data_IF_979931242722
#
_entry.id   IF_979931242722
#
_cell.length_a   1.000
_cell.length_b   1.000
_cell.length_c   1.000
_cell.angle_alpha   90.00
_cell.angle_beta   90.00
_cell.angle_gamma   90.00
#
_symmetry.space_group_name_H-M   'P 1'
#
loop_
_entity.id
_entity.type
_entity.pdbx_description
1 polymer ?
#
# COMPACT_ATOMS: atom_id res chain seq x y z
N UNK A 1 -10.77 -32.45 -51.91
CA UNK A 1 -9.42 -31.05 -51.79
C UNK A 1 -10.15 -29.54 -51.76
N UNK A 2 -11.02 -29.69 -51.11
CA UNK A 2 -11.43 -28.72 -50.51
C UNK A 2 -11.78 -28.40 -48.74
N UNK A 3 -11.76 -29.30 -48.38
CA UNK A 3 -11.62 -29.14 -46.79
C UNK A 3 -10.66 -29.25 -45.63
N UNK A 4 -9.33 -29.50 -46.61
CA UNK A 4 -8.14 -29.58 -45.52
C UNK A 4 -7.50 -27.91 -46.13
N UNK A 5 -8.01 -26.87 -46.50
CA UNK A 5 -7.48 -26.18 -46.96
C UNK A 5 -8.10 -25.10 -45.80
N UNK A 6 -9.62 -25.00 -45.72
CA UNK A 6 -10.15 -24.61 -44.34
C UNK A 6 -9.68 -24.57 -42.66
N UNK A 7 -9.03 -25.30 -42.50
CA UNK A 7 -8.71 -26.35 -41.00
C UNK A 7 -7.29 -25.53 -40.95
N UNK A 8 -6.82 -25.41 -42.20
CA UNK A 8 -4.96 -24.50 -42.02
C UNK A 8 -5.63 -23.02 -41.93
N UNK A 9 -6.34 -22.65 -42.27
CA UNK A 9 -6.76 -21.15 -42.26
C UNK A 9 -6.97 -20.83 -40.73
N UNK A 10 -7.68 -21.60 -40.32
CA UNK A 10 -8.77 -21.39 -38.75
C UNK A 10 -7.61 -21.51 -37.96
N UNK A 11 -6.65 -22.22 -37.92
CA UNK A 11 -5.31 -22.25 -36.79
C UNK A 11 -4.57 -20.93 -37.22
N UNK A 12 -4.51 -20.37 -37.91
CA UNK A 12 -3.39 -18.94 -37.96
C UNK A 12 -3.96 -17.76 -37.45
N UNK A 13 -5.18 -18.01 -37.64
CA UNK A 13 -6.24 -16.39 -37.13
C UNK A 13 -6.12 -16.86 -35.21
N UNK A 14 -6.27 -18.01 -34.74
CA UNK A 14 -6.17 -18.30 -32.98
C UNK A 14 -5.23 -17.90 -32.47
N UNK A 15 -3.86 -17.98 -33.25
CA UNK A 15 -2.38 -17.73 -32.50
C UNK A 15 -1.65 -16.38 -32.57
N UNK A 16 -2.49 -15.55 -33.60
CA UNK A 16 -2.28 -14.02 -33.48
C UNK A 16 -2.71 -12.82 -32.39
N UNK A 17 -3.73 -13.41 -31.25
CA UNK A 17 -4.78 -12.56 -30.59
C UNK A 17 -3.68 -12.56 -29.30
N UNK A 18 -2.56 -13.92 -28.94
CA UNK A 18 -2.49 -13.96 -27.28
C UNK A 18 -0.72 -13.67 -27.54
N UNK A 19 -0.25 -12.99 -28.23
CA UNK A 19 1.20 -12.94 -28.10
C UNK A 19 1.99 -11.85 -28.72
N UNK A 20 1.44 -10.68 -28.37
CA UNK A 20 2.23 -9.10 -27.80
C UNK A 20 2.22 -8.40 -26.39
N UNK A 21 1.62 -9.28 -25.81
CA UNK A 21 2.48 -8.48 -24.44
C UNK A 21 3.64 -9.74 -23.33
N UNK A 22 5.16 -10.34 -23.85
CA UNK A 22 6.05 -10.50 -23.22
C UNK A 22 6.50 -10.87 -24.35
N UNK A 23 7.72 -9.14 -24.37
CA UNK A 23 8.94 -9.21 -25.02
C UNK A 23 9.86 -9.27 -24.22
N UNK A 24 10.62 -10.29 -23.79
CA UNK A 24 12.12 -10.66 -23.20
C UNK A 24 13.25 -11.28 -24.27
N UNK A 25 13.99 -9.86 -24.93
CA UNK A 25 14.58 -10.56 -25.94
C UNK A 25 15.96 -11.24 -25.18
N UNK A 26 16.36 -12.55 -25.58
CA UNK A 26 17.64 -13.09 -24.99
C UNK A 26 19.02 -13.15 -25.94
N UNK A 27 19.75 -12.70 -25.14
CA UNK A 27 21.07 -12.44 -26.04
C UNK A 27 22.41 -12.38 -25.35
N UNK A 28 22.89 -13.62 -24.54
CA UNK A 28 24.66 -13.82 -24.50
C UNK A 28 25.02 -13.59 -23.37
N UNK A 29 25.38 -14.75 -22.61
CA UNK A 29 26.66 -15.09 -21.99
C UNK A 29 27.36 -14.04 -21.65
N UNK A 30 28.07 -13.81 -20.32
CA UNK A 30 29.72 -14.09 -19.73
C UNK A 30 29.59 -13.55 -18.21
N UNK A 31 30.27 -14.30 -17.92
CA UNK A 31 30.99 -13.94 -16.01
C UNK A 31 29.80 -13.70 -15.03
N UNK A 32 29.97 -15.21 -14.85
CA UNK A 32 30.30 -15.22 -12.81
C UNK A 32 30.02 -14.09 -11.98
N UNK A 33 28.63 -14.55 -11.36
CA UNK A 33 28.86 -14.07 -9.56
C UNK A 33 27.67 -15.37 -9.19
N UNK A 34 27.83 -15.43 -7.74
CA UNK A 34 27.04 -16.25 -7.31
C UNK A 34 25.84 -15.19 -6.54
N UNK A 35 24.47 -14.99 -6.54
CA UNK A 35 24.30 -14.71 -5.64
C UNK A 35 23.03 -16.06 -4.62
N UNK A 36 23.22 -15.66 -3.62
CA UNK A 36 22.12 -16.15 -2.83
C UNK A 36 20.85 -15.88 -3.26
N UNK A 37 20.23 -17.17 -2.91
CA UNK A 37 18.53 -16.96 -3.49
C UNK A 37 18.19 -16.00 -2.33
N UNK A 38 17.58 -14.68 -2.94
CA UNK A 38 16.08 -14.09 -1.88
C UNK A 38 15.13 -14.48 -3.03
N UNK A 39 14.27 -15.36 -2.63
CA UNK A 39 12.91 -15.70 -3.78
C UNK A 39 12.15 -14.46 -3.09
N UNK A 40 12.11 -14.41 -4.09
CA UNK A 40 10.46 -12.79 -4.25
C UNK A 40 9.34 -13.34 -3.51
N UNK A 41 9.56 -12.66 -2.22
CA UNK A 41 8.00 -13.09 -1.45
C UNK A 41 7.08 -12.73 -2.03
N UNK A 42 6.47 -13.63 -3.38
CA UNK A 42 5.08 -13.52 -4.02
C UNK A 42 3.79 -13.55 -2.91
N UNK A 43 3.11 -12.29 -2.61
CA UNK A 43 2.37 -12.44 -2.04
C UNK A 43 0.66 -13.24 -2.23
N UNK A 44 0.56 -13.91 -3.55
CA UNK A 44 -0.32 -14.63 -3.96
C UNK A 44 -0.53 -16.35 -3.52
N UNK A 45 -0.24 -16.45 -1.87
CA UNK A 45 -0.15 -18.29 -1.66
C UNK A 45 -1.48 -17.99 -0.29
N UNK A 46 -2.71 -17.29 -0.85
CA UNK A 46 -3.56 -17.71 0.47
C UNK A 46 -3.91 -19.41 0.31
N UNK A 47 -2.94 -19.97 0.99
CA UNK A 47 -2.97 -21.66 1.29
C UNK A 47 -4.27 -21.99 1.44
N UNK A 48 -4.99 -22.87 0.93
CA UNK A 48 -6.18 -23.56 1.01
C UNK A 48 -5.92 -24.37 2.74
N UNK A 49 -6.34 -24.15 3.64
CA UNK A 49 -6.35 -24.32 4.90
C UNK A 49 -6.83 -25.92 4.82
N UNK A 50 -6.08 -26.90 4.62
CA UNK A 50 -5.98 -28.31 4.52
C UNK A 50 -7.23 -28.55 5.53
N UNK A 51 -7.97 -29.61 5.93
CA UNK A 51 -9.23 -29.71 6.23
C UNK A 51 -8.39 -30.52 7.94
N UNK A 52 -7.32 -31.13 7.05
CA UNK A 52 -6.08 -32.05 7.93
C UNK A 52 -5.92 -31.55 9.47
N UNK A 53 -5.18 -29.97 9.46
CA UNK A 53 -4.96 -29.13 10.38
C UNK A 53 -5.32 -28.26 11.18
N UNK A 54 -7.10 -28.84 11.40
CA UNK A 54 -8.20 -28.19 12.10
C UNK A 54 -8.12 -28.48 13.25
N UNK A 55 -8.20 -27.80 14.23
CA UNK A 55 -8.26 -28.08 15.47
C UNK A 55 -9.42 -29.32 16.15
N UNK A 56 -10.47 -29.03 15.22
CA UNK A 56 -11.28 -30.07 15.62
C UNK A 56 -11.35 -31.60 15.17
N UNK A 57 -10.20 -31.99 14.42
CA UNK A 57 -9.70 -33.04 13.71
C UNK A 57 -8.73 -34.23 14.87
N UNK A 58 -8.06 -33.12 15.66
CA UNK A 58 -7.62 -33.70 16.80
C UNK A 58 -8.46 -33.84 18.10
N UNK A 59 -9.74 -33.27 17.90
CA UNK A 59 -10.91 -33.48 19.21
C UNK A 59 -11.38 -34.60 18.86
N UNK A 60 -11.53 -35.58 17.89
CA UNK A 60 -12.26 -36.38 17.66
C UNK A 60 -12.22 -37.50 18.23
N UNK A 61 -13.68 -37.92 19.21
CA UNK A 61 -13.37 -39.18 20.40
C UNK A 61 -13.46 -38.40 21.66
N UNK A 62 -13.24 -36.91 21.43
CA UNK A 62 -13.58 -36.23 22.89
C UNK A 62 -14.73 -35.95 23.41
N UNK A 63 -15.36 -36.58 24.36
CA UNK A 63 -17.03 -35.88 24.72
C UNK A 63 -17.38 -34.65 24.26
N UNK A 64 -16.71 -33.52 24.26
CA UNK A 64 -16.98 -31.74 25.01
C UNK A 64 -16.42 -31.37 23.53
N UNK A 65 -15.67 -32.26 22.43
CA UNK A 65 -14.74 -31.73 21.95
C UNK A 65 -14.05 -29.88 22.48
N UNK A 66 -13.60 -30.13 23.49
CA UNK A 66 -13.23 -28.57 24.50
C UNK A 66 -13.98 -27.78 24.57
N UNK A 67 -14.92 -27.63 24.68
CA UNK A 67 -15.90 -26.77 25.31
C UNK A 67 -16.68 -26.70 26.57
N UNK A 68 -16.04 -27.82 27.15
CA UNK A 68 -16.42 -28.36 28.56
C UNK A 68 -17.85 -28.68 28.55
N UNK A 69 -17.50 -29.34 30.09
CA UNK A 69 -18.78 -30.93 29.61
C UNK A 69 -19.99 -29.78 31.03
N UNK A 70 -20.03 -29.15 31.26
CA UNK A 70 -20.95 -27.96 32.37
C UNK A 70 -21.40 -26.50 31.24
N UNK A 71 -20.75 -25.66 31.15
CA UNK A 71 -20.76 -24.67 30.28
C UNK A 71 -21.28 -25.25 29.25
N UNK A 72 -21.39 -26.22 27.61
CA UNK A 72 -21.73 -26.52 26.95
C UNK A 72 -21.23 -25.80 25.97
N UNK A 73 -21.17 -26.05 24.52
CA UNK A 73 -21.26 -24.85 23.48
C UNK A 73 -22.78 -24.98 22.75
N UNK A 74 -23.13 -23.31 23.25
CA UNK A 74 -24.60 -23.18 22.56
C UNK A 74 -24.54 -21.89 21.88
N UNK A 75 -25.35 -21.55 20.95
CA UNK A 75 -25.38 -21.27 19.74
C UNK A 75 -25.11 -19.71 19.70
N UNK A 76 -26.11 -19.03 21.14
CA UNK A 76 -25.46 -17.54 21.25
C UNK A 76 -25.45 -17.08 22.67
N UNK A 77 -25.11 -17.05 23.81
CA UNK A 77 -25.29 -17.30 24.89
C UNK A 77 -25.26 -15.94 25.79
N UNK A 78 -24.67 -14.79 24.58
CA UNK A 78 -24.90 -13.70 25.15
C UNK A 78 -25.22 -12.69 23.57
N UNK A 79 -26.19 -13.54 23.04
CA UNK A 79 -26.80 -12.77 21.92
C UNK A 79 -26.20 -12.24 20.44
N UNK A 80 -26.60 -11.59 19.63
CA UNK A 80 -25.65 -12.06 18.01
C UNK A 80 -24.89 -10.42 17.79
N UNK A 81 -23.36 -10.95 17.47
CA UNK A 81 -22.79 -9.53 17.20
C UNK A 81 -22.56 -8.68 18.01
N UNK A 82 -22.46 -7.38 18.29
CA UNK A 82 -22.39 -6.80 19.31
C UNK A 82 -23.57 -6.16 19.84
N UNK A 83 -24.65 -7.14 20.56
CA UNK A 83 -25.69 -7.33 21.21
C UNK A 83 -25.16 -7.37 22.55
N UNK A 84 -25.82 -6.07 23.36
CA UNK A 84 -25.74 -5.76 24.91
C UNK A 84 -24.86 -4.85 25.43
N UNK A 85 -23.90 -4.08 24.08
CA UNK A 85 -23.02 -3.28 24.47
C UNK A 85 -22.77 -2.14 25.54
N UNK A 86 -23.90 -1.92 25.96
CA UNK A 86 -24.13 -1.18 27.05
C UNK A 86 -24.95 -1.52 28.12
N UNK A 87 -24.93 -3.02 27.99
CA UNK A 87 -26.03 -3.86 29.33
C UNK A 87 -24.91 -4.78 29.61
N UNK A 88 -25.17 -5.86 29.28
CA UNK A 88 -24.18 -7.20 29.78
C UNK A 88 -22.84 -7.33 29.45
N UNK A 89 -22.67 -6.71 28.37
CA UNK A 89 -21.31 -6.27 27.68
C UNK A 89 -20.54 -4.87 27.93
N UNK A 90 -21.35 -4.16 28.51
CA UNK A 90 -20.63 -2.94 28.87
C UNK A 90 -19.63 -2.70 29.23
N UNK A 91 -18.78 -3.77 30.17
CA UNK A 91 -17.23 -3.42 30.23
C UNK A 91 -16.69 -4.16 29.41
N UNK A 92 -16.72 -4.85 28.41
CA UNK A 92 -16.10 -4.68 27.16
C UNK A 92 -16.03 -3.55 26.25
N UNK A 93 -16.91 -2.40 26.16
CA UNK A 93 -17.04 -1.89 25.58
C UNK A 93 -16.17 -0.48 25.89
N UNK A 94 -16.43 -0.04 26.98
CA UNK A 94 -15.98 1.09 27.93
C UNK A 94 -14.45 0.54 28.30
N UNK A 95 -13.77 -0.94 28.27
CA UNK A 95 -12.21 -0.97 28.05
C UNK A 95 -11.75 -1.15 27.02
N UNK A 96 -12.04 -1.54 25.54
CA UNK A 96 -11.64 -1.71 24.58
C UNK A 96 -12.01 -0.65 23.67
N UNK A 97 -13.28 -0.22 23.77
CA UNK A 97 -13.60 0.65 22.55
C UNK A 97 -14.52 2.06 22.97
N UNK A 98 -13.56 2.94 23.95
CA UNK A 98 -14.05 4.34 24.32
C UNK A 98 -14.71 5.27 23.30
N UNK A 99 -15.73 5.90 23.28
CA UNK A 99 -16.15 6.51 22.53
C UNK A 99 -17.01 5.74 21.35
N UNK A 100 -17.27 4.32 21.84
CA UNK A 100 -18.28 3.69 20.28
C UNK A 100 -19.79 4.11 20.18
N UNK A 101 -20.64 4.24 21.55
CA UNK A 101 -21.56 4.70 22.13
C UNK A 101 -21.24 6.60 21.58
N UNK A 102 -22.34 6.97 21.08
CA UNK A 102 -22.33 8.42 20.75
C UNK A 102 -22.47 8.99 19.75
N UNK A 103 -22.23 10.19 19.83
CA UNK A 103 -22.88 10.84 17.67
C UNK A 103 -21.54 12.00 18.32
N UNK A 104 -21.14 12.41 17.59
CA UNK A 104 -19.69 14.14 17.70
C UNK A 104 -19.80 14.77 15.89
N UNK A 105 -19.54 15.57 16.29
CA UNK A 105 -19.32 16.07 14.87
C UNK A 105 -20.64 16.94 14.20
N UNK A 106 -20.06 17.43 12.85
CA UNK A 106 -21.45 18.03 11.90
C UNK A 106 -21.32 16.67 10.98
N UNK A 107 -22.57 16.59 10.34
CA UNK A 107 -22.66 15.30 9.38
C UNK A 107 -22.70 15.89 8.10
N UNK A 108 -21.66 15.29 7.08
CA UNK A 108 -21.43 16.41 5.68
C UNK A 108 -22.21 15.10 4.96
N UNK A 109 -22.70 15.98 4.04
CA UNK A 109 -23.56 14.60 3.36
C UNK A 109 -22.87 14.70 1.44
N UNK A 110 -23.32 13.88 1.21
CA UNK A 110 -22.59 13.26 -0.71
C UNK A 110 -20.87 13.61 -0.32
N UNK A 111 -19.94 13.06 0.77
CA UNK A 111 -18.74 13.14 0.78
C UNK A 111 -17.80 12.99 -0.27
N UNK A 112 -17.84 13.64 -1.74
CA UNK A 112 -16.68 13.59 -2.40
C UNK A 112 -15.64 13.25 -2.03
N UNK A 113 -14.52 11.79 -1.72
CA UNK A 113 -13.22 11.52 -1.38
C UNK A 113 -12.05 12.61 -2.47
N UNK A 114 -12.26 12.67 -3.71
CA UNK A 114 -11.58 12.99 -4.66
C UNK A 114 -11.19 14.79 -4.29
N UNK A 115 -11.70 15.35 -3.73
CA UNK A 115 -12.28 16.43 -3.33
C UNK A 115 -11.18 16.73 -2.18
N UNK A 116 -10.80 16.08 -1.58
CA UNK A 116 -10.56 16.29 0.02
C UNK A 116 -8.49 15.65 -0.57
N UNK A 117 -8.39 14.66 -1.34
CA UNK A 117 -7.65 14.37 -1.65
C UNK A 117 -5.79 15.02 -1.60
N UNK A 118 -5.28 15.01 -0.61
CA UNK A 118 -4.18 15.63 -0.70
C UNK A 118 -3.20 14.76 0.08
N UNK A 119 -2.23 13.97 -0.57
CA UNK A 119 -1.23 13.17 -0.32
C UNK A 119 -0.12 13.94 0.41
N UNK A 120 0.55 13.72 1.60
CA UNK A 120 1.84 14.33 1.62
C UNK A 120 3.27 13.85 1.69
N UNK A 121 4.06 14.82 2.26
CA UNK A 121 5.41 13.94 1.62
C UNK A 121 5.96 15.42 2.83
N UNK A 122 7.35 14.56 3.54
CA UNK A 122 7.94 15.32 4.49
C UNK A 122 9.07 16.24 3.85
N UNK A 123 9.68 16.89 4.38
CA UNK A 123 11.16 17.77 3.70
C UNK A 123 12.67 16.26 3.76
N UNK A 124 12.19 15.48 4.67
CA UNK A 124 13.25 14.59 4.90
C UNK A 124 13.47 13.53 3.60
N UNK A 125 12.01 12.85 2.99
CA UNK A 125 12.21 12.28 2.03
C UNK A 125 11.83 12.74 0.41
N UNK A 126 12.06 14.19 0.79
CA UNK A 126 12.80 15.09 -0.96
C UNK A 126 14.00 14.77 -1.46
N UNK A 127 15.24 14.02 -0.43
CA UNK A 127 16.15 13.81 -1.54
C UNK A 127 16.17 12.67 -1.97
N UNK A 128 15.16 11.39 -1.33
CA UNK A 128 15.08 10.20 -1.67
C UNK A 128 14.55 9.49 -3.10
N UNK A 129 13.63 11.21 -3.29
CA UNK A 129 13.02 11.28 -5.07
C UNK A 129 13.94 11.52 -6.08
N UNK A 130 15.13 12.23 -5.33
CA UNK A 130 15.92 12.76 -7.00
C UNK A 130 16.75 11.10 -7.12
N UNK A 131 16.96 10.98 -8.29
CA UNK A 131 17.42 9.41 -9.12
C UNK A 131 18.99 9.90 -9.01
N UNK A 132 19.78 8.87 -8.42
CA UNK A 132 21.08 8.74 -8.28
C UNK A 132 22.27 9.67 -8.99
N UNK A 133 21.86 9.53 -10.18
CA UNK A 133 22.75 10.73 -11.17
C UNK A 133 22.31 11.73 -11.62
N UNK A 134 21.42 12.32 -10.84
CA UNK A 134 20.97 13.50 -10.68
C UNK A 134 21.28 14.58 -9.32
N UNK A 135 21.70 13.45 -8.32
CA UNK A 135 22.47 14.00 -7.20
C UNK A 135 23.67 14.08 -7.45
N UNK A 136 24.40 13.08 -8.10
CA UNK A 136 25.99 13.41 -8.23
C UNK A 136 26.51 14.72 -9.14
N UNK A 137 25.06 14.92 -9.87
CA UNK A 137 25.18 16.20 -11.14
C UNK A 137 25.04 17.62 -10.44
N UNK A 138 24.61 17.43 -9.08
CA UNK A 138 23.72 18.82 -8.98
C UNK A 138 25.21 19.61 -8.14
N UNK A 139 25.27 20.23 -8.41
CA UNK A 139 26.29 21.48 -7.86
C UNK A 139 26.04 22.60 -6.81
N UNK A 140 26.50 23.78 -5.95
CA UNK A 140 25.83 24.95 -6.11
C UNK A 140 25.21 25.47 -7.06
N UNK A 141 25.53 25.58 -8.31
CA UNK A 141 24.94 26.64 -9.35
C UNK A 141 23.28 25.69 -10.31
N UNK A 142 23.75 24.31 -9.59
CA UNK A 142 22.88 23.48 -10.31
C UNK A 142 21.82 22.77 -9.42
N UNK A 143 21.20 23.32 -9.27
CA UNK A 143 20.00 23.06 -7.93
C UNK A 143 19.23 22.06 -8.39
N UNK A 144 18.13 20.47 -7.75
CA UNK A 144 18.09 19.58 -8.84
C UNK A 144 16.41 20.51 -8.09
N UNK A 145 15.95 20.43 -8.99
CA UNK A 145 13.89 20.46 -9.16
C UNK A 145 12.85 19.37 -9.15
N UNK A 146 12.40 19.48 -8.26
CA UNK A 146 11.64 18.37 -7.33
C UNK A 146 10.23 18.51 -7.62
N UNK A 147 9.82 17.84 -8.71
CA UNK A 147 7.92 18.17 -8.74
C UNK A 147 7.70 16.72 -7.89
N UNK A 148 7.18 17.10 -6.84
CA UNK A 148 6.19 16.31 -6.19
C UNK A 148 5.15 15.67 -6.56
N UNK A 149 4.22 16.65 -7.36
CA UNK A 149 3.18 16.28 -8.09
C UNK A 149 3.70 15.24 -9.47
N UNK A 150 4.04 14.71 -9.75
CA UNK A 150 4.35 13.51 -10.49
C UNK A 150 4.93 12.32 -9.56
N UNK A 151 5.02 12.80 -8.63
CA UNK A 151 5.62 11.54 -7.44
C UNK A 151 4.00 11.47 -7.01
N UNK A 152 2.69 11.97 -7.05
CA UNK A 152 1.81 11.54 -6.97
C UNK A 152 1.54 12.84 -5.14
N UNK A 153 2.33 13.43 -4.51
CA UNK A 153 2.04 13.99 -3.54
C UNK A 153 1.41 14.97 -3.76
N UNK A 154 0.81 16.33 -3.01
CA UNK A 154 0.32 17.51 -3.18
C UNK A 154 0.77 18.69 -2.18
N UNK A 155 0.80 18.15 -1.02
CA UNK A 155 1.49 18.70 -0.02
C UNK A 155 2.80 18.60 0.79
N UNK A 156 3.44 19.36 0.90
CA UNK A 156 4.92 19.14 1.73
C UNK A 156 4.99 19.74 3.45
N UNK A 157 4.85 19.06 4.15
CA UNK A 157 5.43 19.44 5.82
C UNK A 157 6.87 19.35 5.65
N UNK A 158 6.83 20.01 6.91
CA UNK A 158 7.96 20.26 7.71
C UNK A 158 9.16 19.68 8.47
N UNK A 159 8.33 18.34 8.36
CA UNK A 159 9.54 17.03 9.29
C UNK A 159 10.15 16.66 8.71
N UNK A 160 11.51 16.53 9.61
CA UNK A 160 12.69 16.42 9.69
C UNK A 160 13.93 17.82 8.97
N UNK A 161 14.99 17.44 8.69
CA UNK A 161 16.07 18.60 8.15
C UNK A 161 16.56 18.23 6.60
N UNK A 162 16.14 19.41 6.02
CA UNK A 162 16.85 19.25 5.13
C UNK A 162 18.10 19.69 4.80
N UNK A 163 19.44 18.53 4.17
CA UNK A 163 20.99 18.86 4.75
C UNK A 163 21.05 20.39 4.13
N UNK A 164 21.79 21.36 4.87
CA UNK A 164 22.21 22.57 3.96
C UNK A 164 22.93 22.82 3.17
N UNK A 165 24.25 21.33 3.05
CA UNK A 165 24.97 21.09 1.55
C UNK A 165 24.41 21.15 0.51
N UNK A 166 22.83 21.04 0.33
CA UNK A 166 22.28 20.54 -0.86
C UNK A 166 20.97 21.28 -1.24
N UNK A 167 20.78 22.48 -1.61
CA UNK A 167 19.93 23.60 -2.24
C UNK A 167 18.75 22.01 -2.95
N UNK A 168 17.89 22.59 -2.59
CA UNK A 168 16.38 22.01 -3.32
C UNK A 168 15.44 22.78 -3.71
N UNK A 169 15.03 22.70 -5.13
CA UNK A 169 13.78 23.88 -5.64
C UNK A 169 12.51 22.46 -5.83
N UNK A 170 11.86 23.03 -4.93
CA UNK A 170 10.54 22.14 -5.07
C UNK A 170 9.15 22.85 -5.47
N UNK A 171 8.06 22.00 -6.17
CA UNK A 171 7.59 22.33 -6.87
C UNK A 171 6.10 21.69 -6.16
N UNK A 172 5.43 22.47 -5.45
CA UNK A 172 3.99 21.73 -5.27
C UNK A 172 2.99 22.04 -5.29
N UNK A 173 1.79 21.95 -4.54
CA UNK A 173 0.33 22.67 -4.64
C UNK A 173 0.33 22.87 -3.44
N UNK A 174 0.43 22.75 -2.86
CA UNK A 174 0.60 23.04 -0.97
C UNK A 174 1.88 22.87 -0.25
N UNK A 175 1.92 23.79 0.61
CA UNK A 175 3.35 23.76 1.58
C UNK A 175 2.93 23.69 2.89
N UNK A 176 3.37 24.08 4.13
CA UNK A 176 3.55 24.44 5.64
C UNK A 176 4.47 25.37 5.36
N UNK A 177 3.73 26.57 6.42
CA UNK A 177 5.10 27.38 6.58
C UNK A 177 6.17 27.03 7.34
N UNK A 178 6.19 25.95 8.07
CA UNK A 178 7.35 25.44 8.87
C UNK A 178 8.48 24.82 7.48
N UNK A 179 7.51 24.04 6.49
CA UNK A 179 8.73 23.31 5.49
C UNK A 179 9.60 24.68 4.03
N UNK A 180 8.38 25.89 4.16
CA UNK A 180 9.22 26.85 3.63
C UNK A 180 10.11 27.77 3.65
N UNK A 181 10.10 27.57 5.26
CA UNK A 181 10.92 28.30 6.16
C UNK A 181 12.39 27.67 6.24
N UNK A 182 12.41 25.90 6.17
CA UNK A 182 13.49 25.16 6.14
C UNK A 182 13.91 25.02 4.61
N UNK A 183 13.04 24.76 3.75
CA UNK A 183 13.84 24.89 2.63
C UNK A 183 15.00 26.49 1.95
N UNK A 184 13.95 27.23 1.81
CA UNK A 184 14.83 28.63 2.32
C UNK A 184 16.33 28.81 2.97
N UNK A 185 16.41 28.47 4.15
CA UNK A 185 17.20 28.15 5.15
C UNK A 185 18.09 27.29 4.02
N UNK A 186 18.19 26.44 3.44
CA UNK A 186 18.87 25.29 2.95
C UNK A 186 19.31 26.07 1.53
N UNK A 187 18.74 27.16 1.45
CA UNK A 187 19.07 27.85 -0.07
C UNK A 187 18.15 27.53 -1.15
N UNK A 188 17.29 26.61 -0.69
CA UNK A 188 16.24 26.20 -1.54
C UNK A 188 15.63 27.26 -2.25
N UNK A 189 14.14 27.08 -3.34
CA UNK A 189 13.10 27.72 -3.50
C UNK A 189 12.24 26.54 -3.38
N UNK A 190 10.75 27.19 -3.38
CA UNK A 190 9.66 26.90 -3.33
C UNK A 190 8.87 27.64 -4.43
N UNK A 191 8.36 26.63 -5.39
CA UNK A 191 7.25 27.01 -6.62
C UNK A 191 5.84 26.09 -6.36
N UNK A 192 4.82 27.29 -6.26
CA UNK A 192 3.30 26.76 -6.60
C UNK A 192 2.98 25.97 -8.00
N UNK A 193 2.51 25.14 -7.84
CA UNK A 193 1.97 24.32 -9.51
C UNK A 193 0.71 24.32 -8.68
N UNK A 194 -0.39 24.05 -9.63
CA UNK A 194 -1.99 23.89 -10.04
C UNK A 194 -2.26 22.76 -10.05
#
# INVERSE_FOLDING_TARGET
MEMLILLERLSHIFLLHYKSKLGFHFLRSTVGFLPLFFTGFSSTAFGKMTTRLRKNRKKRGHVSAGHGRIGKHRKHPGGRGNAGGMHHHRILFDKYHPGFFGKVGMRYFHRLRNKFHCPIVNVDKLWSMVPQDVKEKSSTDKVPVIDVTQFGYFKVLGKGTVPASQPIVVKAKLISKTAEKKIKEAGGAVVLTA
#
